data_IF_534644280200
#
_entry.id   IF_534644280200
#
_cell.length_a   1.000
_cell.length_b   1.000
_cell.length_c   1.000
_cell.angle_alpha   90.00
_cell.angle_beta   90.00
_cell.angle_gamma   90.00
#
_symmetry.space_group_name_H-M   'P 1'
#
loop_
_entity.id
_entity.type
_entity.pdbx_description
1 polymer ?
#
# COMPACT_ATOMS: atom_id res chain seq x y z
N UNK A 1 16.32 -19.78 -8.63
CA UNK A 1 17.51 -19.22 -8.13
C UNK A 1 17.69 -19.16 -6.32
N UNK A 2 16.76 -20.23 -6.13
CA UNK A 2 16.92 -20.10 -4.21
C UNK A 2 18.30 -20.17 -3.69
N UNK A 3 17.92 -19.42 -2.78
CA UNK A 3 19.53 -19.41 -2.20
C UNK A 3 20.62 -18.52 -2.75
N UNK A 4 20.30 -18.03 -3.73
CA UNK A 4 21.43 -16.91 -4.53
C UNK A 4 21.50 -15.18 -4.64
N UNK A 5 23.04 -15.69 -2.84
CA UNK A 5 23.46 -14.80 -2.30
C UNK A 5 24.00 -13.47 -3.21
N UNK A 6 24.51 -13.56 -4.19
CA UNK A 6 24.58 -12.59 -5.39
C UNK A 6 23.90 -11.75 -5.77
N UNK A 7 22.82 -12.29 -6.17
CA UNK A 7 22.00 -11.55 -6.78
C UNK A 7 20.68 -11.04 -5.58
N UNK A 8 20.69 -11.44 -4.15
CA UNK A 8 20.74 -10.64 -2.56
C UNK A 8 21.18 -9.57 -2.51
N UNK A 9 22.65 -9.54 -2.31
CA UNK A 9 23.19 -8.65 -2.54
C UNK A 9 22.58 -7.70 -3.02
N UNK A 10 22.90 -7.73 -4.45
CA UNK A 10 22.65 -6.62 -5.47
C UNK A 10 21.12 -6.03 -5.03
N UNK A 11 20.59 -6.54 -5.04
CA UNK A 11 18.96 -6.14 -4.79
C UNK A 11 19.04 -5.60 -3.45
N UNK A 12 19.75 -6.17 -2.46
CA UNK A 12 19.58 -5.21 -1.04
C UNK A 12 20.35 -3.84 -1.45
N UNK A 13 21.50 -3.45 -2.26
CA UNK A 13 21.41 -2.05 -2.44
C UNK A 13 20.65 -1.45 -3.42
N UNK A 14 19.73 -1.91 -4.57
CA UNK A 14 18.90 -1.52 -5.02
C UNK A 14 17.94 -0.79 -4.27
N UNK A 15 17.82 -1.48 -2.88
CA UNK A 15 16.38 -1.15 -1.82
C UNK A 15 17.41 0.37 -1.26
N UNK A 16 18.84 -0.01 -1.14
CA UNK A 16 19.28 1.28 -0.38
C UNK A 16 18.89 2.11 -1.15
N UNK A 17 19.32 2.78 -2.51
CA UNK A 17 19.11 3.44 -3.12
C UNK A 17 17.45 3.88 -3.11
N UNK A 18 16.82 2.73 -3.86
CA UNK A 18 15.49 3.29 -3.54
C UNK A 18 14.81 3.87 -2.47
N UNK A 19 15.69 3.84 -1.27
CA UNK A 19 15.28 3.94 0.44
C UNK A 19 15.60 5.68 0.29
N UNK A 20 16.10 5.88 -0.16
CA UNK A 20 17.79 6.83 -0.12
C UNK A 20 17.07 8.10 -0.89
N UNK A 21 16.67 7.31 -2.56
CA UNK A 21 15.59 8.13 -3.35
C UNK A 21 14.09 8.66 -2.67
N UNK A 22 13.47 7.76 -2.18
CA UNK A 22 12.19 8.09 -1.17
C UNK A 22 12.66 9.33 -0.68
N UNK A 23 13.57 9.42 0.56
CA UNK A 23 14.08 10.79 1.21
C UNK A 23 14.14 11.63 0.45
N UNK A 24 14.68 11.66 -0.31
CA UNK A 24 15.48 12.71 -1.65
C UNK A 24 14.05 13.28 -2.22
N UNK A 25 13.27 12.42 -3.04
CA UNK A 25 12.52 12.84 -3.53
C UNK A 25 10.75 13.81 -2.95
N UNK A 26 10.91 12.95 -1.62
CA UNK A 26 9.94 13.51 -1.06
C UNK A 26 10.04 14.59 -0.17
N UNK A 27 11.27 14.63 0.29
CA UNK A 27 11.61 15.92 0.75
C UNK A 27 11.93 17.70 -0.24
N UNK A 28 12.53 16.76 -1.94
CA UNK A 28 12.54 17.45 -2.86
C UNK A 28 11.27 18.37 -3.39
N UNK A 29 10.14 17.15 -3.48
CA UNK A 29 8.38 17.67 -3.99
C UNK A 29 7.46 17.88 -2.72
N UNK A 30 8.04 17.77 -1.86
CA UNK A 30 6.66 18.19 -0.28
C UNK A 30 6.32 19.43 -0.54
N UNK A 31 6.88 20.75 -0.74
CA UNK A 31 6.30 21.95 -0.32
C UNK A 31 6.04 21.83 -1.87
N UNK A 32 6.24 21.63 -3.22
CA UNK A 32 5.56 21.84 -4.16
C UNK A 32 4.56 21.58 -4.36
N UNK A 33 4.05 20.10 -3.92
CA UNK A 33 3.02 19.56 -4.31
C UNK A 33 1.82 20.17 -3.30
N UNK A 34 2.31 20.98 -2.20
CA UNK A 34 1.55 21.03 -0.99
C UNK A 34 0.85 22.26 -1.21
N UNK A 35 1.97 23.26 -1.64
CA UNK A 35 1.35 24.80 -2.56
C UNK A 35 0.61 24.66 -3.84
N UNK A 36 0.90 23.47 -4.49
CA UNK A 36 0.10 23.34 -5.98
C UNK A 36 -1.20 23.32 -5.49
N UNK A 37 -1.41 22.38 -4.89
CA UNK A 37 -2.77 21.67 -4.21
C UNK A 37 -3.41 23.29 -3.42
N UNK A 38 -2.61 24.29 -2.95
CA UNK A 38 -3.25 25.22 -1.94
C UNK A 38 -3.69 26.44 -2.64
N UNK A 39 -2.34 26.31 -3.80
CA UNK A 39 -3.03 27.84 -4.71
C UNK A 39 -3.91 27.28 -5.92
N UNK A 40 -4.56 26.28 -6.00
CA UNK A 40 -5.80 25.54 -6.98
C UNK A 40 -7.08 25.98 -5.87
N UNK A 41 -6.67 26.50 -4.53
CA UNK A 41 -7.91 26.32 -3.66
C UNK A 41 -8.36 25.00 -2.86
N UNK A 42 -7.81 23.89 -3.32
CA UNK A 42 -7.85 22.66 -2.53
C UNK A 42 -6.70 22.58 -1.36
N UNK A 43 -7.34 23.04 -0.88
CA UNK A 43 -6.41 23.24 0.80
C UNK A 43 -6.46 22.03 1.76
N UNK A 44 -7.76 21.29 1.09
CA UNK A 44 -7.96 19.78 1.99
C UNK A 44 -7.20 18.74 1.50
N UNK A 45 -6.71 18.74 0.23
CA UNK A 45 -6.10 17.80 -0.90
C UNK A 45 -4.70 18.09 -0.37
N UNK A 46 -4.20 20.16 0.02
CA UNK A 46 -2.90 19.91 0.53
C UNK A 46 -2.64 19.78 1.54
N UNK A 47 -3.72 19.28 2.92
CA UNK A 47 -3.40 19.08 4.14
C UNK A 47 -3.24 17.47 3.73
N UNK A 48 -4.09 16.47 3.05
CA UNK A 48 -4.17 15.39 3.47
C UNK A 48 -2.84 14.93 2.71
N UNK A 49 -2.20 15.80 1.61
CA UNK A 49 -0.56 15.38 1.55
C UNK A 49 0.33 15.98 2.34
N UNK A 50 0.54 16.62 3.39
CA UNK A 50 1.03 17.18 4.14
C UNK A 50 1.36 16.07 5.34
N UNK A 51 0.41 15.03 5.35
CA UNK A 51 0.16 14.16 6.58
C UNK A 51 0.96 12.86 5.69
N UNK A 52 0.11 12.61 4.95
CA UNK A 52 0.18 11.37 3.91
C UNK A 52 1.80 11.03 3.16
N UNK A 53 2.09 12.08 2.68
CA UNK A 53 3.91 12.01 2.32
C UNK A 53 4.55 11.88 3.43
N UNK A 54 4.56 13.28 4.51
CA UNK A 54 5.64 12.59 5.76
C UNK A 54 5.31 10.90 5.95
N UNK A 55 4.60 9.97 6.15
CA UNK A 55 4.16 9.02 6.57
C UNK A 55 4.83 8.37 5.73
N UNK A 56 4.55 8.46 4.04
CA UNK A 56 5.26 7.37 3.38
C UNK A 56 6.85 7.52 3.32
N UNK A 57 7.16 9.61 3.51
CA UNK A 57 8.57 9.24 3.49
C UNK A 57 9.38 8.78 4.57
N UNK A 58 8.75 8.68 5.96
CA UNK A 58 9.13 7.88 6.75
C UNK A 58 9.45 6.53 6.50
N UNK A 59 8.25 6.23 5.97
CA UNK A 59 7.96 4.05 6.21
C UNK A 59 8.87 4.01 4.89
N UNK A 60 9.38 4.30 3.67
CA UNK A 60 10.03 4.29 2.62
C UNK A 60 11.43 4.33 3.06
N UNK A 61 12.05 5.72 4.29
CA UNK A 61 13.45 6.15 4.43
C UNK A 61 13.81 4.54 5.15
N UNK A 62 12.65 4.55 5.77
CA UNK A 62 13.05 3.19 7.08
C UNK A 62 12.92 1.83 6.58
N UNK A 63 12.56 1.37 4.87
CA UNK A 63 12.58 0.25 4.40
C UNK A 63 13.98 0.30 3.81
N UNK A 64 14.51 1.34 3.19
CA UNK A 64 16.15 1.41 2.96
C UNK A 64 17.16 1.58 4.02
N UNK A 65 16.49 1.73 5.30
CA UNK A 65 17.71 1.58 6.55
C UNK A 65 17.22 -0.49 6.55
N UNK A 66 15.94 -0.74 6.29
CA UNK A 66 16.06 -2.18 6.77
C UNK A 66 16.97 -3.24 5.22
N UNK A 67 16.81 -2.37 4.06
CA UNK A 67 17.58 -2.52 3.15
C UNK A 67 19.22 -3.06 3.38
N UNK A 68 19.84 -2.24 4.30
CA UNK A 68 20.80 -2.20 4.87
C UNK A 68 20.98 -3.78 5.71
N UNK A 69 19.95 -3.94 6.45
CA UNK A 69 20.20 -4.94 7.75
C UNK A 69 19.90 -6.89 6.31
N UNK A 70 19.37 -6.15 5.61
CA UNK A 70 19.30 -7.31 4.23
C UNK A 70 20.48 -7.35 3.64
N UNK A 71 21.37 -6.49 3.36
CA UNK A 71 22.57 -6.71 2.42
C UNK A 71 23.37 -7.31 3.85
N UNK A 72 23.42 -7.24 4.84
CA UNK A 72 24.36 -7.50 6.02
C UNK A 72 23.64 -9.12 5.79
N UNK A 73 22.56 -9.23 6.25
CA UNK A 73 21.96 -10.56 5.81
C UNK A 73 22.69 -11.81 4.81
N UNK A 74 22.48 -11.05 3.58
CA UNK A 74 22.92 -11.88 2.70
C UNK A 74 24.29 -12.11 2.79
N UNK A 75 25.39 -10.92 2.81
CA UNK A 75 26.77 -11.11 3.27
C UNK A 75 27.02 -12.00 4.35
N UNK A 76 26.24 -12.19 4.87
CA UNK A 76 26.62 -13.48 6.32
C UNK A 76 25.54 -14.72 5.77
N UNK A 77 25.17 -14.46 4.22
CA UNK A 77 24.30 -15.96 3.84
C UNK A 77 23.06 -16.41 5.04
N UNK A 78 22.63 -15.14 5.53
CA UNK A 78 21.44 -15.79 6.44
C UNK A 78 19.98 -15.89 5.51
N UNK A 79 19.40 -17.12 5.88
CA UNK A 79 18.41 -17.12 5.37
C UNK A 79 16.96 -16.11 5.46
N UNK A 80 16.82 -15.51 6.83
CA UNK A 80 16.11 -14.32 6.81
C UNK A 80 15.99 -13.66 5.71
N UNK A 81 17.03 -12.96 5.41
CA UNK A 81 17.36 -12.17 4.56
C UNK A 81 16.15 -11.42 3.58
N UNK A 82 16.07 -12.23 2.31
CA UNK A 82 15.30 -12.55 1.73
C UNK A 82 13.97 -12.19 1.88
N UNK A 83 13.29 -12.84 3.12
CA UNK A 83 11.96 -12.09 3.40
C UNK A 83 12.48 -10.55 4.12
N UNK A 84 13.48 -10.61 4.84
CA UNK A 84 13.41 -9.01 5.47
C UNK A 84 13.53 -8.38 3.79
N UNK A 85 14.09 -8.59 2.75
CA UNK A 85 13.87 -8.12 1.21
C UNK A 85 12.68 -7.47 1.20
N UNK A 86 11.65 -8.90 0.91
CA UNK A 86 10.78 -8.97 0.41
C UNK A 86 9.54 -8.06 0.88
N UNK A 87 9.97 -7.55 2.52
CA UNK A 87 9.27 -6.83 3.42
C UNK A 87 9.39 -5.11 3.33
N UNK A 88 10.70 -5.20 2.91
CA UNK A 88 11.32 -3.76 2.29
C UNK A 88 10.95 -3.42 1.14
N UNK A 89 10.46 -4.27 0.09
CA UNK A 89 10.28 -4.24 -1.19
C UNK A 89 8.40 -3.53 -1.66
N UNK A 90 8.01 -4.27 -0.62
CA UNK A 90 6.69 -3.95 -0.73
C UNK A 90 6.34 -2.46 0.35
N UNK A 91 7.22 -2.26 1.07
CA UNK A 91 6.77 -1.13 1.71
C UNK A 91 7.08 0.24 0.75
N UNK A 92 8.16 -0.24 0.07
CA UNK A 92 8.66 0.87 -1.17
C UNK A 92 8.02 0.97 -2.17
N UNK A 93 7.39 0.08 -2.57
CA UNK A 93 6.09 -0.07 -3.45
C UNK A 93 5.44 0.85 -3.26
N UNK A 94 4.68 1.05 -1.71
CA UNK A 94 3.21 2.03 -1.72
C UNK A 94 4.01 3.38 -1.55
N UNK A 95 5.51 3.41 -0.81
CA UNK A 95 5.90 4.86 -0.60
C UNK A 95 7.00 5.62 -2.36
N UNK A 96 6.18 4.33 -3.00
CA UNK A 96 6.97 4.82 -4.34
C UNK A 96 5.66 5.30 -5.42
N UNK A 97 4.32 4.58 -5.19
CA UNK A 97 3.97 4.62 -6.11
C UNK A 97 2.86 5.69 -5.17
N UNK A 98 2.39 5.73 -4.57
CA UNK A 98 1.18 6.51 -3.87
C UNK A 98 1.64 8.14 -4.02
N UNK A 99 2.97 8.75 -3.58
CA UNK A 99 2.97 10.03 -4.25
C UNK A 99 3.05 10.45 -5.17
N UNK A 100 2.71 9.72 -6.10
CA UNK A 100 3.45 10.05 -8.07
C UNK A 100 1.58 10.40 -8.22
N UNK A 101 0.53 10.33 -7.25
CA UNK A 101 -0.67 10.65 -7.49
C UNK A 101 -1.51 12.21 -7.48
N UNK A 102 -1.16 12.75 -6.13
CA UNK A 102 -1.21 14.28 -5.93
C UNK A 102 -0.14 14.85 -6.64
N UNK A 103 1.25 14.31 -7.10
CA UNK A 103 1.96 15.12 -7.86
C UNK A 103 1.24 15.60 -9.47
N UNK A 104 0.88 14.13 -10.00
CA UNK A 104 0.12 13.66 -11.36
C UNK A 104 -1.14 14.76 -11.37
N UNK A 105 -1.99 14.80 -10.24
CA UNK A 105 -3.00 15.67 -10.46
C UNK A 105 -2.74 17.13 -10.64
N UNK A 106 -1.74 17.25 -9.63
CA UNK A 106 -1.20 18.75 -10.07
C UNK A 106 -0.45 19.33 -10.87
N UNK A 107 0.00 17.98 -12.45
CA UNK A 107 0.31 18.20 -13.44
C UNK A 107 2.14 18.42 -12.93
N UNK A 108 2.33 17.84 -12.12
CA UNK A 108 3.74 17.93 -11.19
C UNK A 108 4.31 16.47 -11.72
N UNK A 109 5.90 16.33 -11.78
CA UNK A 109 7.13 15.61 -12.52
C UNK A 109 6.77 14.35 -11.02
N UNK A 110 6.73 13.34 -11.70
CA UNK A 110 6.49 12.50 -10.76
C UNK A 110 7.72 11.37 -10.11
N UNK A 111 8.93 11.82 -9.71
CA UNK A 111 10.32 10.79 -9.47
C UNK A 111 10.69 9.95 -8.84
N UNK A 112 9.16 9.89 -7.94
CA UNK A 112 9.30 8.89 -6.68
C UNK A 112 8.16 7.20 -8.13
N UNK A 113 8.14 7.45 -8.96
CA UNK A 113 8.00 6.30 -9.93
C UNK A 113 9.05 5.43 -10.02
N UNK A 114 10.69 6.32 -9.53
CA UNK A 114 11.68 5.72 -10.47
C UNK A 114 11.65 4.16 -8.84
N UNK A 115 11.55 5.00 -7.78
CA UNK A 115 11.06 4.57 -6.38
C UNK A 115 10.60 2.93 -6.16
N UNK A 116 9.58 3.03 -6.89
CA UNK A 116 8.28 1.86 -7.33
C UNK A 116 9.00 1.09 -8.54
N UNK A 117 9.45 1.71 -9.45
CA UNK A 117 10.39 0.39 -10.25
C UNK A 117 11.34 -0.33 -9.88
N UNK A 118 12.13 0.64 -9.06
CA UNK A 118 13.07 -0.24 -8.28
C UNK A 118 12.96 -1.36 -6.93
N UNK A 119 11.82 -0.93 -6.64
CA UNK A 119 10.93 -1.47 -5.29
C UNK A 119 10.25 -3.32 -6.12
N UNK A 120 9.99 -2.78 -7.46
CA UNK A 120 9.34 -3.92 -8.08
C UNK A 120 10.22 -4.70 -8.60
N UNK A 121 11.41 -4.32 -9.37
CA UNK A 121 12.35 -5.41 -9.35
C UNK A 121 12.95 -6.64 -7.86
N UNK A 122 13.22 -5.28 -6.78
CA UNK A 122 13.59 -5.68 -5.95
C UNK A 122 12.13 -6.92 -5.06
N UNK A 123 11.36 -6.39 -4.92
CA UNK A 123 10.13 -7.70 -4.65
C UNK A 123 10.24 -8.87 -5.31
N UNK A 124 9.85 -9.07 -6.85
CA UNK A 124 10.13 -9.69 -7.59
C UNK A 124 11.64 -10.63 -7.91
N UNK A 125 12.40 -10.13 -6.95
CA UNK A 125 14.00 -10.76 -7.13
C UNK A 125 13.98 -11.37 -5.64
N UNK A 126 13.80 -11.10 -5.10
CA UNK A 126 13.63 -11.33 -3.81
C UNK A 126 12.78 -12.87 -3.40
N UNK A 127 11.93 -12.63 -4.11
CA UNK A 127 10.35 -13.94 -4.03
C UNK A 127 11.64 -15.13 -4.38
N UNK A 128 12.38 -14.82 -5.91
CA UNK A 128 13.19 -15.65 -6.80
C UNK A 128 14.30 -16.30 -5.95
N UNK A 129 14.88 -15.46 -5.23
CA UNK A 129 16.19 -15.65 -4.66
C UNK A 129 15.33 -16.63 -3.15
N UNK A 130 14.29 -16.38 -2.86
CA UNK A 130 13.53 -17.24 -1.40
C UNK A 130 12.99 -18.24 -1.95
N UNK A 131 12.91 -18.42 -3.77
CA UNK A 131 12.39 -19.78 -4.19
C UNK A 131 10.69 -19.40 -4.34
N UNK A 132 9.74 -18.62 -4.01
CA UNK A 132 8.58 -18.85 -3.46
C UNK A 132 8.02 -19.41 -4.70
N UNK A 133 6.82 -20.04 -4.57
CA UNK A 133 6.26 -20.71 -5.56
C UNK A 133 5.36 -19.69 -6.58
N UNK A 134 5.47 -20.00 -8.01
CA UNK A 134 4.96 -19.11 -9.24
C UNK A 134 3.33 -18.61 -8.79
N UNK A 135 2.76 -19.66 -7.99
CA UNK A 135 1.10 -19.40 -7.83
C UNK A 135 1.22 -18.27 -6.72
N UNK A 136 2.08 -18.46 -5.12
CA UNK A 136 1.79 -17.62 -4.57
C UNK A 136 2.16 -16.24 -4.81
N UNK A 137 3.54 -16.55 -5.91
CA UNK A 137 3.85 -14.98 -6.29
C UNK A 137 2.69 -14.25 -6.94
N UNK A 138 2.26 -14.78 -7.61
CA UNK A 138 0.75 -14.32 -8.31
C UNK A 138 -0.58 -14.06 -7.06
N UNK A 139 -0.46 -14.85 -6.41
CA UNK A 139 -1.97 -14.29 -5.64
C UNK A 139 -1.41 -13.24 -4.74
N UNK A 140 -0.10 -13.29 -4.23
CA UNK A 140 0.24 -12.45 -3.52
C UNK A 140 0.76 -10.97 -4.34
N UNK A 141 1.03 -10.96 -5.42
CA UNK A 141 0.88 -9.57 -6.20
C UNK A 141 -0.40 -9.37 -6.53
N UNK A 142 -1.55 -9.72 -7.03
CA UNK A 142 -2.71 -9.58 -6.91
C UNK A 142 -3.39 -9.02 -5.26
N UNK A 143 -2.86 -9.54 -4.22
CA UNK A 143 -3.56 -9.02 -3.06
C UNK A 143 -2.28 -7.73 -2.70
N UNK A 144 -1.20 -7.46 -3.23
CA UNK A 144 -0.35 -6.39 -3.22
C UNK A 144 -0.96 -5.15 -3.98
N UNK A 145 -2.35 -5.26 -4.78
CA UNK A 145 -3.15 -4.46 -5.63
C UNK A 145 -3.78 -4.14 -4.34
N UNK A 146 -4.73 -4.79 -4.01
CA UNK A 146 -5.98 -4.86 -2.66
C UNK A 146 -5.10 -3.75 -1.39
N UNK A 147 -3.84 -4.24 -1.08
CA UNK A 147 -3.36 -3.59 -0.27
C UNK A 147 -3.10 -2.16 -0.74
N UNK A 148 -2.18 -1.84 -1.99
CA UNK A 148 -2.32 -0.44 -2.14
C UNK A 148 -3.39 0.20 -2.63
N UNK A 149 -4.60 -0.38 -2.75
CA UNK A 149 -5.78 0.24 -3.44
C UNK A 149 -6.54 0.89 -2.51
N UNK A 150 -6.62 -0.31 -1.17
CA UNK A 150 -7.75 -0.13 0.15
C UNK A 150 -6.39 1.00 0.75
N UNK A 151 -5.22 1.09 0.70
CA UNK A 151 -4.49 2.16 1.56
C UNK A 151 -5.04 3.80 0.82
N UNK A 152 -5.08 3.97 -0.47
CA UNK A 152 -5.83 4.89 -0.95
C UNK A 152 -6.75 5.30 -0.37
N UNK A 153 -7.90 4.00 -0.35
CA UNK A 153 -9.31 4.87 0.30
C UNK A 153 -9.32 4.83 1.04
N UNK A 154 -8.14 5.03 2.24
CA UNK A 154 -7.88 4.83 3.64
C UNK A 154 -7.59 6.72 3.18
N UNK A 155 -7.22 6.65 2.11
CA UNK A 155 -6.74 8.51 2.24
C UNK A 155 -7.65 9.29 1.83
N UNK A 156 -8.29 8.76 0.62
CA UNK A 156 -8.80 10.22 0.37
C UNK A 156 -10.31 10.51 1.33
N UNK A 157 -10.72 10.06 2.09
CA UNK A 157 -11.89 10.10 3.47
C UNK A 157 -11.51 11.63 4.28
N UNK A 158 -9.70 11.70 4.13
CA UNK A 158 -9.47 12.58 5.01
C UNK A 158 -9.44 13.83 4.24
N UNK A 159 -9.24 14.12 2.61
CA UNK A 159 -9.31 15.16 2.32
C UNK A 159 -11.11 15.50 1.83
N UNK A 160 -11.93 14.47 2.15
CA UNK A 160 -13.56 14.52 2.00
C UNK A 160 -14.11 15.16 3.15
N UNK A 161 -13.71 14.40 4.55
CA UNK A 161 -13.52 14.96 6.13
C UNK A 161 -13.62 16.41 6.29
N UNK A 162 -12.41 16.90 5.57
CA UNK A 162 -11.92 18.17 5.61
C UNK A 162 -13.03 19.50 4.37
N UNK A 163 -13.41 19.11 3.47
CA UNK A 163 -13.90 19.55 2.60
C UNK A 163 -15.99 19.78 3.40
N UNK A 164 -16.26 18.79 4.43
CA UNK A 164 -17.24 19.35 5.17
C UNK A 164 -16.94 20.04 6.10
N UNK A 165 -15.92 20.73 6.90
CA UNK A 165 -15.88 21.71 7.89
C UNK A 165 -14.78 22.55 6.92
N UNK A 166 -15.55 23.91 6.91
CA UNK A 166 -14.69 25.23 6.23
C UNK A 166 -13.85 25.87 7.16
N UNK A 167 -12.74 26.90 6.73
CA UNK A 167 -11.64 27.06 7.23
C UNK A 167 -11.73 27.23 9.15
N UNK A 168 -10.91 26.83 10.22
CA UNK A 168 -10.92 26.87 11.08
C UNK A 168 -11.47 28.45 12.01
N UNK A 169 -11.72 29.09 11.09
CA UNK A 169 -12.88 30.69 11.86
C UNK A 169 -14.17 30.26 12.12
N UNK A 170 -14.93 29.32 11.43
CA UNK A 170 -16.03 29.29 11.80
C UNK A 170 -16.43 27.54 11.79
N UNK A 171 -17.10 27.10 12.69
CA UNK A 171 -17.52 25.79 13.21
C UNK A 171 -18.98 25.95 13.05
N UNK A 172 -19.32 25.60 11.38
CA UNK A 172 -20.70 25.49 10.89
C UNK A 172 -21.20 24.05 10.70
N UNK A 173 -22.02 23.27 11.70
CA UNK A 173 -22.15 21.72 11.80
C UNK A 173 -23.06 21.26 9.89
N UNK A 174 -22.43 20.98 9.16
CA UNK A 174 -22.65 21.01 7.68
C UNK A 174 -24.18 20.12 8.08
N UNK A 175 -24.83 19.72 7.02
CA UNK A 175 -26.29 19.23 6.64
C UNK A 175 -26.12 17.59 6.78
N UNK A 176 -24.59 17.22 6.82
CA UNK A 176 -24.40 15.61 6.60
C UNK A 176 -23.39 15.47 7.51
N UNK A 177 -23.54 15.76 8.71
CA UNK A 177 -22.54 15.51 9.93
C UNK A 177 -22.47 13.94 10.05
N UNK A 178 -23.46 12.95 9.76
CA UNK A 178 -23.40 11.26 9.99
C UNK A 178 -22.48 10.64 8.56
N UNK A 179 -21.86 11.57 7.52
CA UNK A 179 -21.52 11.08 6.58
C UNK A 179 -20.14 11.53 6.82
N UNK A 180 -20.01 12.77 7.36
CA UNK A 180 -18.56 13.11 7.88
C UNK A 180 -17.73 12.29 8.91
N UNK A 181 -18.48 11.82 9.93
CA UNK A 181 -18.27 11.03 11.07
C UNK A 181 -17.81 9.54 10.35
N UNK A 182 -18.24 9.18 8.84
CA UNK A 182 -18.42 7.94 8.50
C UNK A 182 -16.91 8.20 7.63
N UNK A 183 -16.61 9.07 7.25
CA UNK A 183 -15.26 9.31 6.56
C UNK A 183 -13.93 9.23 7.59
N UNK A 184 -13.92 9.59 9.02
CA UNK A 184 -13.14 9.44 9.71
C UNK A 184 -13.29 7.52 10.66
N UNK A 185 -14.51 7.02 10.25
CA UNK A 185 -14.52 6.09 11.04
C UNK A 185 -13.83 5.12 9.90
N UNK A 186 -14.50 4.89 8.24
CA UNK A 186 -14.03 4.41 7.02
C UNK A 186 -12.43 4.20 6.85
N UNK A 187 -12.14 5.72 7.25
CA UNK A 187 -10.20 5.54 6.91
C UNK A 187 -9.34 4.94 7.57
N UNK A 188 -9.96 4.65 9.10
CA UNK A 188 -9.27 3.77 9.22
C UNK A 188 -9.31 2.57 9.44
N UNK A 189 -10.65 2.14 9.33
CA UNK A 189 -10.84 0.79 8.71
C UNK A 189 -10.08 0.30 7.45
N UNK A 190 -10.18 1.59 6.63
CA UNK A 190 -9.19 0.59 5.16
C UNK A 190 -8.00 0.97 5.41
N UNK A 191 -7.29 1.68 6.44
CA UNK A 191 -5.84 1.41 6.76
C UNK A 191 -5.78 0.10 7.58
N UNK A 192 -6.59 -0.50 8.85
CA UNK A 192 -6.22 -1.46 9.06
C UNK A 192 -6.37 -2.56 8.57
N UNK A 193 -7.62 -2.63 7.33
CA UNK A 193 -7.80 -3.25 5.97
C UNK A 193 -5.74 -3.51 5.16
N UNK A 194 -5.64 -2.09 4.84
CA UNK A 194 -4.35 -2.54 4.01
C UNK A 194 -3.25 -2.87 4.92
N UNK A 195 -2.95 -2.60 5.90
CA UNK A 195 -2.07 -3.72 7.40
C UNK A 195 -2.27 -4.69 7.10
N UNK A 196 -3.41 -5.18 7.15
CA UNK A 196 -3.79 -6.91 7.21
C UNK A 196 -3.27 -7.51 5.82
N UNK A 197 -3.94 -6.51 5.02
CA UNK A 197 -3.39 -7.15 3.59
C UNK A 197 -1.68 -6.86 3.30
N UNK A 198 -1.45 -6.50 3.71
CA UNK A 198 0.13 -6.70 3.62
C UNK A 198 0.58 -7.65 4.51
N UNK A 199 0.55 -8.00 5.62
CA UNK A 199 0.07 -9.25 6.81
C UNK A 199 0.26 -10.18 6.09
N UNK A 200 -1.16 -10.32 5.27
CA UNK A 200 -1.77 -11.71 4.88
C UNK A 200 -0.68 -11.68 3.60
N UNK A 201 -0.03 -11.25 2.37
CA UNK A 201 1.91 -11.32 1.72
C UNK A 201 2.42 -11.62 2.31
N UNK A 202 2.94 -11.42 3.30
CA UNK A 202 4.03 -12.00 4.08
C UNK A 202 3.58 -13.20 4.38
N UNK A 203 2.56 -13.83 5.18
CA UNK A 203 2.09 -14.86 6.57
C UNK A 203 1.52 -15.87 4.44
N UNK A 204 1.45 -15.45 3.48
CA UNK A 204 1.05 -16.45 2.25
C UNK A 204 2.61 -16.53 1.79
N UNK A 205 3.24 -15.46 1.46
CA UNK A 205 4.95 -16.21 1.18
C UNK A 205 5.51 -17.09 2.29
N UNK A 206 5.18 -17.33 3.20
CA UNK A 206 5.83 -17.82 4.33
C UNK A 206 4.56 -19.27 4.48
N UNK A 207 4.01 -19.30 3.58
CA UNK A 207 2.92 -20.72 3.81
C UNK A 207 2.26 -20.96 5.17
N UNK A 208 1.71 -20.11 5.80
CA UNK A 208 1.59 -20.08 6.84
C UNK A 208 -0.05 -19.70 6.90
N UNK A 209 -0.47 -21.24 7.71
CA UNK A 209 -2.08 -21.50 7.67
C UNK A 209 -2.88 -20.27 8.48
N UNK A 210 -2.50 -19.58 9.35
CA UNK A 210 -3.22 -18.60 9.35
C UNK A 210 -3.25 -17.30 8.53
N UNK A 211 -2.87 -17.51 7.77
CA UNK A 211 -2.57 -16.20 6.78
C UNK A 211 -4.03 -15.95 5.89
N UNK A 212 -4.58 -17.40 5.96
CA UNK A 212 -5.90 -17.54 4.93
C UNK A 212 -7.04 -16.65 6.07
N UNK A 213 -7.00 -16.70 7.29
CA UNK A 213 -7.85 -16.00 8.48
C UNK A 213 -7.66 -14.16 8.55
N UNK A 214 -6.14 -13.94 7.88
CA UNK A 214 -5.79 -12.86 7.96
C UNK A 214 -6.29 -11.99 6.44
N UNK A 215 -5.94 -13.10 5.46
CA UNK A 215 -6.84 -12.43 4.12
C UNK A 215 -8.23 -12.55 4.05
N UNK A 216 -8.85 -13.11 5.08
CA UNK A 216 -10.03 -12.83 4.97
C UNK A 216 -10.73 -11.64 5.64
N UNK A 217 -9.89 -11.39 7.07
CA UNK A 217 -10.52 -10.71 8.03
C UNK A 217 -9.67 -9.22 6.39
N UNK A 218 -8.74 -8.88 6.05
CA UNK A 218 -8.31 -7.64 5.85
C UNK A 218 -9.56 -7.35 3.99
N UNK A 219 -9.92 -8.85 3.34
CA UNK A 219 -10.34 -8.44 2.28
C UNK A 219 -11.95 -7.86 2.99
N UNK A 220 -12.53 -8.48 3.99
CA UNK A 220 -13.84 -8.43 4.72
C UNK A 220 -13.93 -6.35 5.36
N UNK A 221 -12.65 -6.29 5.47
CA UNK A 221 -12.65 -4.91 5.99
C UNK A 221 -12.54 -4.01 4.92
N UNK A 222 -11.92 -4.26 3.77
CA UNK A 222 -11.81 -3.47 2.70
C UNK A 222 -13.13 -3.38 2.05
N UNK A 223 -14.00 -4.47 1.77
CA UNK A 223 -15.00 -4.45 1.93
C UNK A 223 -16.00 -3.38 2.54
N UNK A 224 -16.07 -3.41 3.66
CA UNK A 224 -17.16 -2.76 4.13
C UNK A 224 -16.47 -1.15 4.40
N UNK A 225 -15.22 -0.69 4.33
CA UNK A 225 -14.73 0.82 4.29
C UNK A 225 -14.71 1.44 2.92
N UNK A 226 -14.70 0.23 1.61
CA UNK A 226 -14.59 0.52 0.14
C UNK A 226 -16.30 1.01 -0.20
N UNK A 227 -16.76 -0.34 0.04
CA UNK A 227 -18.25 -0.35 -0.96
C UNK A 227 -19.29 0.53 -0.49
N UNK A 228 -19.43 1.20 1.30
CA UNK A 228 -19.57 1.95 1.68
C UNK A 228 -19.64 3.35 0.72
N UNK A 229 -17.99 3.81 1.24
CA UNK A 229 -17.99 4.58 0.66
C UNK A 229 -18.24 5.16 -1.17
N UNK A 230 -17.82 4.07 -1.87
CA UNK A 230 -17.93 3.72 -2.66
C UNK A 230 -19.17 4.23 -3.37
N UNK A 231 -20.32 3.55 -2.83
CA UNK A 231 -22.00 3.57 -3.20
C UNK A 231 -22.03 5.22 -2.66
N UNK A 232 -22.39 5.26 -2.00
CA UNK A 232 -22.35 7.05 -1.62
C UNK A 232 -21.74 8.08 -2.37
N UNK A 233 -20.51 7.70 -2.52
CA UNK A 233 -20.08 8.64 -3.81
C UNK A 233 -20.72 8.67 -5.23
N UNK A 234 -20.79 7.44 -5.93
CA UNK A 234 -21.72 6.63 -6.77
C UNK A 234 -23.18 8.04 -6.96
N UNK A 235 -23.65 8.10 -5.66
CA UNK A 235 -25.13 8.40 -5.35
C UNK A 235 -24.74 10.20 -5.41
N UNK A 236 -23.49 10.55 -4.90
CA UNK A 236 -23.52 11.78 -4.67
C UNK A 236 -23.53 12.66 -5.55
N UNK A 237 -22.39 11.99 -6.80
CA UNK A 237 -21.86 12.66 -8.17
C UNK A 237 -22.09 11.94 -9.37
N UNK A 238 -23.07 10.84 -9.10
CA UNK A 238 -23.63 10.47 -10.33
C UNK A 238 -22.60 9.56 -11.61
N UNK A 239 -21.08 9.49 -10.67
CA UNK A 239 -19.94 8.86 -11.25
C UNK A 239 -19.58 7.62 -11.22
N UNK A 240 -18.94 6.80 -12.10
CA UNK A 240 -18.18 6.03 -11.14
C UNK A 240 -17.08 5.90 -9.65
N UNK A 241 -16.67 5.46 -9.12
CA UNK A 241 -16.18 5.94 -8.00
C UNK A 241 -14.93 5.43 -7.84
N UNK A 242 -13.85 6.21 -7.49
CA UNK A 242 -12.16 5.47 -7.62
C UNK A 242 -12.54 4.44 -5.75
N UNK A 243 -13.55 4.48 -5.24
CA UNK A 243 -13.25 3.81 -3.73
C UNK A 243 -13.84 2.29 -4.25
N UNK A 244 -14.33 1.87 -5.67
CA UNK A 244 -14.98 0.98 -5.64
C UNK A 244 -13.68 -0.31 -6.07
N UNK A 245 -12.88 0.07 -6.80
CA UNK A 245 -11.63 -1.10 -7.28
C UNK A 245 -11.30 -1.97 -6.10
N UNK A 246 -10.46 -1.28 -4.49
CA UNK A 246 -10.41 -2.05 -4.08
C UNK A 246 -10.82 -2.82 -3.27
N UNK A 247 -12.56 -2.94 -2.47
CA UNK A 247 -13.49 -3.57 -2.40
C UNK A 247 -13.79 -4.88 -3.65
N UNK A 248 -13.95 -4.33 -4.18
CA UNK A 248 -14.47 -5.16 -5.74
C UNK A 248 -13.11 -6.47 -5.74
N UNK A 249 -11.62 -5.87 -5.80
CA UNK A 249 -10.55 -6.95 -5.87
C UNK A 249 -10.28 -7.57 -4.53
N UNK A 250 -10.79 -7.21 -3.59
CA UNK A 250 -10.62 -7.89 -2.37
C UNK A 250 -11.85 -8.49 -2.20
N UNK A 251 -13.37 -8.57 -2.95
CA UNK A 251 -14.27 -9.56 -2.49
C UNK A 251 -13.59 -10.79 -3.79
N UNK A 252 -12.95 -10.93 -4.75
CA UNK A 252 -12.57 -11.57 -5.41
C UNK A 252 -12.00 -12.37 -4.85
N UNK A 253 -10.94 -11.95 -4.14
CA UNK A 253 -10.05 -12.48 -3.31
C UNK A 253 -10.93 -13.37 -1.92
N UNK A 254 -11.47 -12.67 -1.50
CA UNK A 254 -11.97 -13.30 -0.56
C UNK A 254 -12.95 -14.24 -0.79
N UNK A 255 -13.53 -14.85 -2.20
CA UNK A 255 -13.85 -15.70 -2.70
C UNK A 255 -12.57 -16.51 -2.42
N UNK A 256 -11.80 -16.53 -3.86
CA UNK A 256 -10.27 -17.41 -4.07
C UNK A 256 -10.04 -17.62 -2.90
N UNK A 257 -10.12 -17.31 -1.58
CA UNK A 257 -9.58 -17.78 -0.19
C UNK A 257 -10.50 -18.68 0.06
N UNK A 258 -11.48 -19.09 0.17
CA UNK A 258 -12.61 -19.87 -0.18
C UNK A 258 -12.54 -21.15 -0.72
N UNK A 259 -11.77 -20.81 -1.86
CA UNK A 259 -11.42 -22.27 -2.76
C UNK A 259 -10.89 -23.31 -1.87
N UNK A 260 -10.70 -24.27 -2.16
CA UNK A 260 -9.78 -25.56 -1.17
C UNK A 260 -8.52 -25.84 -1.96
N UNK A 261 -8.85 -25.28 -2.79
CA UNK A 261 -7.33 -25.35 -3.88
C UNK A 261 -6.81 -24.14 -3.53
N UNK A 262 -6.87 -22.93 -3.26
CA UNK A 262 -6.03 -22.06 -2.89
C UNK A 262 -5.81 -22.51 -1.53
N UNK A 263 -6.09 -23.03 -0.35
CA UNK A 263 -5.98 -22.93 1.19
C UNK A 263 -4.84 -24.01 0.88
N UNK A 264 -5.23 -25.44 -0.15
CA UNK A 264 -3.76 -26.10 -0.42
C UNK A 264 -2.60 -25.10 -0.63
N UNK A 265 -2.58 -24.36 -1.21
CA UNK A 265 -1.67 -23.55 -2.36
C UNK A 265 -0.96 -23.02 -1.09
N UNK A 266 -1.83 -22.13 -0.16
CA UNK A 266 -1.04 -21.15 0.66
C UNK A 266 -0.48 -22.24 2.09
N UNK A 267 -0.92 -23.52 2.44
CA UNK A 267 -0.60 -24.43 3.61
C UNK A 267 0.14 -25.42 2.91
N UNK A 268 0.55 -25.74 1.96
CA UNK A 268 1.59 -26.28 1.26
C UNK A 268 1.07 -27.83 1.93
N UNK A 269 0.01 -27.97 2.11
CA UNK A 269 -0.39 -29.58 1.76
C UNK A 269 -0.96 -30.29 0.63
N UNK A 270 -0.19 -31.00 0.33
CA UNK A 270 -0.40 -32.17 -0.90
C UNK A 270 -1.41 -32.92 -0.41
N UNK A 271 -2.61 -33.24 -1.70
CA UNK A 271 -3.18 -34.37 -1.16
C UNK A 271 -2.84 -35.90 -0.81
N UNK A 272 -3.48 -36.38 0.45
CA UNK A 272 -3.14 -37.47 1.04
C UNK A 272 -4.12 -38.16 0.62
#
# INVERSE_FOLDING_TARGET
MKNNAKLGIALSIIGIVAGGLTLYFMAATYNTVIHTHFAAGQWEESNTVRIVYAVLGWLGTAAGGLSVAVLWGFLKKQEWAWFAGTVAATVLLLAGFFPMIPAADSGLSTPTLWVFALAAVMWFGMLLVGGVDKKIIALTFTAGLAYVLTFIDGVAPISKFQTTFQAPADFVEGPDGFWNGMFVMLQQVNWWSAAAWAIFIFAAIKRQSWAIAVGLFAGVLSMTGGYILGIHNVLAVGRFSMFLPAPIISTILVVILFLPGTQKLITGSTDE
#
